data_IF_299026538895
#
_entry.id   IF_299026538895
#
_cell.length_a   1.000
_cell.length_b   1.000
_cell.length_c   1.000
_cell.angle_alpha   90.00
_cell.angle_beta   90.00
_cell.angle_gamma   90.00
#
_symmetry.space_group_name_H-M   'P 1'
#
loop_
_entity.id
_entity.type
_entity.pdbx_description
1 polymer ?
#
# COMPACT_ATOMS: atom_id res chain seq x y z
N UNK A 1 -16.66 -14.66 6.62
CA UNK A 1 -15.85 -14.40 5.60
C UNK A 1 -14.85 -13.64 5.92
N UNK A 2 -13.62 -13.87 5.61
CA UNK A 2 -12.50 -13.03 6.27
C UNK A 2 -12.52 -11.32 5.53
N UNK A 3 -12.11 -10.52 6.19
CA UNK A 3 -11.85 -9.32 6.31
C UNK A 3 -10.79 -9.30 4.95
N UNK A 4 -10.26 -9.86 4.68
CA UNK A 4 -8.89 -10.01 3.94
C UNK A 4 -9.14 -10.81 2.85
N UNK A 5 -10.12 -11.45 2.55
CA UNK A 5 -10.15 -12.14 1.26
C UNK A 5 -11.06 -11.67 0.12
N UNK A 6 -10.02 -11.83 -0.85
CA UNK A 6 -10.32 -10.93 -2.21
C UNK A 6 -10.80 -12.62 -3.30
N UNK A 7 -12.30 -12.01 -3.77
CA UNK A 7 -12.85 -13.23 -4.41
C UNK A 7 -11.77 -12.61 -6.30
N UNK A 8 -10.82 -13.45 -6.93
CA UNK A 8 -10.29 -13.14 -7.74
C UNK A 8 -10.99 -13.88 -9.48
N UNK A 9 -11.62 -13.22 -10.07
CA UNK A 9 -12.46 -13.14 -10.88
C UNK A 9 -12.06 -14.43 -12.09
N UNK A 10 -10.27 -14.35 -12.48
CA UNK A 10 -9.84 -14.97 -13.47
C UNK A 10 -9.79 -16.57 -12.90
N UNK A 11 -9.49 -16.65 -11.47
CA UNK A 11 -9.70 -18.45 -10.94
C UNK A 11 -10.91 -18.65 -10.45
N UNK A 12 -11.73 -18.46 -10.70
CA UNK A 12 -13.05 -18.08 -9.88
C UNK A 12 -12.91 -18.58 -8.30
N UNK A 13 -12.37 -17.99 -7.41
CA UNK A 13 -11.46 -18.69 -6.34
C UNK A 13 -11.47 -17.46 -5.25
N UNK A 14 -11.82 -17.67 -3.94
CA UNK A 14 -11.16 -16.54 -2.93
C UNK A 14 -9.79 -17.23 -2.47
N UNK A 15 -8.50 -15.47 -2.66
CA UNK A 15 -7.29 -15.60 -2.59
C UNK A 15 -7.23 -14.76 -1.38
N UNK A 16 -6.60 -15.44 -0.97
CA UNK A 16 -5.78 -14.00 0.91
C UNK A 16 -4.65 -13.75 0.18
N UNK A 17 -4.29 -12.35 -0.58
CA UNK A 17 -3.40 -11.70 -0.76
C UNK A 17 -1.98 -12.12 -0.04
N UNK A 18 -1.15 -12.04 -0.56
CA UNK A 18 0.08 -11.46 0.30
C UNK A 18 0.92 -10.81 -0.15
N UNK A 19 1.61 -10.28 0.93
CA UNK A 19 2.40 -8.95 1.13
C UNK A 19 4.09 -9.37 0.87
N UNK A 20 5.14 -8.70 0.28
CA UNK A 20 6.49 -9.50 0.64
C UNK A 20 7.09 -8.22 1.07
N UNK A 21 7.71 -8.75 2.05
CA UNK A 21 8.73 -7.66 2.96
C UNK A 21 9.86 -7.69 2.39
N UNK A 22 10.15 -5.86 2.23
CA UNK A 22 10.80 -4.99 1.30
C UNK A 22 12.51 -5.43 1.88
N UNK A 23 12.60 -5.93 3.70
CA UNK A 23 14.38 -5.73 3.98
C UNK A 23 14.41 -7.66 3.57
N UNK A 24 13.30 -8.17 3.67
CA UNK A 24 13.86 -10.26 4.15
C UNK A 24 13.13 -10.54 3.10
N UNK A 25 12.28 -10.03 1.70
CA UNK A 25 11.94 -10.84 0.78
C UNK A 25 10.76 -11.89 1.08
N UNK A 26 10.84 -12.17 2.62
CA UNK A 26 9.88 -13.51 2.83
C UNK A 26 8.66 -12.79 2.49
N UNK A 27 7.77 -14.22 2.18
CA UNK A 27 6.04 -13.77 1.86
C UNK A 27 5.89 -13.21 3.45
N UNK A 28 4.65 -12.52 3.39
CA UNK A 28 3.47 -12.14 4.82
C UNK A 28 2.43 -11.85 4.49
N UNK A 29 1.47 -12.17 5.61
CA UNK A 29 -0.08 -12.36 5.39
C UNK A 29 -0.60 -10.92 5.43
N UNK A 30 -1.67 -9.92 4.79
CA UNK A 30 -1.65 -8.74 4.74
C UNK A 30 -2.45 -8.64 6.29
N UNK A 31 -2.80 -9.40 7.41
CA UNK A 31 -3.29 -9.18 8.50
C UNK A 31 -1.99 -8.29 9.45
N UNK A 32 -0.57 -8.88 9.08
CA UNK A 32 0.08 -8.22 9.70
C UNK A 32 1.20 -6.59 9.32
N UNK A 33 1.42 -6.01 10.09
CA UNK A 33 1.40 -4.96 10.65
C UNK A 33 3.00 -4.90 10.81
N UNK A 34 3.67 -6.26 11.39
CA UNK A 34 5.06 -5.89 11.02
C UNK A 34 5.81 -7.25 10.60
N UNK A 35 7.09 -7.49 9.91
CA UNK A 35 7.67 -9.06 9.20
C UNK A 35 8.14 -9.84 10.66
N UNK A 36 7.52 -10.96 10.73
CA UNK A 36 7.96 -11.64 12.11
C UNK A 36 9.27 -12.15 11.76
N UNK A 37 10.45 -11.92 10.82
CA UNK A 37 11.20 -12.32 10.47
C UNK A 37 12.49 -10.96 10.95
N UNK A 38 12.24 -9.91 10.23
CA UNK A 38 12.71 -8.84 10.46
C UNK A 38 12.81 -7.62 11.28
N UNK A 39 11.29 -8.23 12.18
CA UNK A 39 10.53 -7.25 12.96
C UNK A 39 10.59 -5.72 12.42
N UNK A 40 10.81 -5.38 11.18
CA UNK A 40 10.43 -4.24 10.68
C UNK A 40 8.78 -3.84 10.82
N UNK A 41 8.44 -3.06 10.80
CA UNK A 41 7.08 -2.47 10.58
C UNK A 41 6.82 -2.11 9.43
N UNK A 42 5.72 -3.13 8.62
CA UNK A 42 5.25 -2.90 7.14
C UNK A 42 4.54 -1.75 7.02
N UNK A 43 4.92 -0.37 7.59
CA UNK A 43 3.92 1.07 7.82
C UNK A 43 3.22 1.31 6.14
N UNK A 44 2.40 1.20 5.88
CA UNK A 44 1.44 1.93 5.16
C UNK A 44 1.65 3.19 4.67
N UNK A 45 2.83 3.89 3.87
CA UNK A 45 2.79 5.31 3.88
C UNK A 45 1.83 5.78 2.97
N UNK A 46 0.41 5.27 2.81
CA UNK A 46 -0.71 5.45 1.86
C UNK A 46 -1.03 7.32 2.09
N UNK A 47 -0.97 7.80 3.69
CA UNK A 47 -1.43 9.10 3.67
C UNK A 47 -0.64 9.96 3.27
N UNK A 48 0.87 9.82 2.62
CA UNK A 48 1.67 10.91 2.13
C UNK A 48 1.33 11.35 0.99
N UNK A 49 0.79 10.68 0.02
CA UNK A 49 0.18 10.62 -1.37
C UNK A 49 -0.78 11.99 -1.76
N UNK A 50 -1.59 12.06 -0.51
CA UNK A 50 -2.60 13.00 -0.70
C UNK A 50 -2.22 14.14 -0.64
N UNK A 51 -1.10 14.98 0.10
CA UNK A 51 -0.39 16.33 0.54
C UNK A 51 0.39 16.53 -0.34
N UNK A 52 1.30 15.81 -1.22
CA UNK A 52 2.06 16.23 -2.21
C UNK A 52 1.34 16.60 -3.51
N UNK A 53 0.24 15.88 -3.64
CA UNK A 53 -0.36 16.09 -4.80
C UNK A 53 -1.41 17.66 -4.74
N UNK A 54 -1.92 17.62 -3.32
CA UNK A 54 -2.53 19.17 -3.01
C UNK A 54 -0.94 20.50 -3.02
N UNK A 55 -0.11 20.06 -2.87
CA UNK A 55 1.25 21.21 -3.05
C UNK A 55 1.68 21.49 -4.34
N UNK A 56 1.58 19.88 -5.44
CA UNK A 56 1.51 20.51 -6.56
C UNK A 56 0.48 21.34 -7.61
N UNK A 57 -0.90 21.21 -7.07
CA UNK A 57 -1.78 22.11 -7.70
C UNK A 57 -1.73 23.26 -7.07
N UNK A 58 -1.21 23.83 -5.96
CA UNK A 58 -1.19 24.79 -5.63
C UNK A 58 0.44 25.87 -6.27
N UNK A 59 1.09 25.09 -6.61
CA UNK A 59 2.14 25.66 -7.92
C UNK A 59 2.01 25.82 -8.92
N UNK A 60 1.57 25.05 -9.80
CA UNK A 60 1.01 24.80 -10.45
C UNK A 60 -0.03 26.10 -11.25
N UNK A 61 -1.12 26.60 -10.52
CA UNK A 61 -1.57 27.95 -10.81
C UNK A 61 -0.78 28.90 -10.87
N UNK A 62 0.04 29.06 -9.93
CA UNK A 62 0.82 30.57 -10.07
C UNK A 62 1.72 30.78 -10.98
N UNK A 63 1.77 29.92 -11.87
CA UNK A 63 2.80 29.80 -12.88
C UNK A 63 2.14 30.33 -14.48
N UNK A 64 0.82 30.84 -14.33
CA UNK A 64 -0.14 31.59 -15.69
C UNK A 64 -0.38 32.74 -15.59
N UNK A 65 0.14 33.50 -14.64
CA UNK A 65 -0.19 34.94 -14.74
C UNK A 65 1.22 36.03 -14.47
N UNK A 66 2.31 35.57 -15.26
CA UNK A 66 3.32 35.84 -15.95
C UNK A 66 3.43 35.67 -17.97
#
# INVERSE_FOLDING_TARGET
MSKFERYDKKTESYIYPHKHCKKCGKMIKESYTFCPECYKVLQEDKKKKGLINKMKSIFTRKKKQD
#
